data_IF_013813927477
#
_entry.id   IF_013813927477
#
_cell.length_a   1.000
_cell.length_b   1.000
_cell.length_c   1.000
_cell.angle_alpha   90.00
_cell.angle_beta   90.00
_cell.angle_gamma   90.00
#
_symmetry.space_group_name_H-M   'P 1'
#
loop_
_entity.id
_entity.type
_entity.pdbx_description
1 polymer ?
#
# COMPACT_ATOMS: atom_id res chain seq x y z
N UNK A 1 64.90 52.48 -3.29
CA UNK A 1 64.39 51.09 -3.52
C UNK A 1 63.63 50.80 -2.34
N UNK A 2 62.85 50.60 -2.50
CA UNK A 2 61.61 50.26 -1.17
C UNK A 2 60.61 48.95 -1.57
N UNK A 3 60.88 48.02 -1.16
CA UNK A 3 60.08 46.28 -1.34
C UNK A 3 58.62 46.70 -1.06
N UNK A 4 57.86 45.94 -2.00
CA UNK A 4 56.42 46.14 -2.02
C UNK A 4 56.07 44.54 -1.32
N UNK A 5 55.51 44.70 -0.05
CA UNK A 5 54.89 43.56 0.74
C UNK A 5 53.89 43.19 0.30
N UNK A 6 53.73 42.22 -0.30
CA UNK A 6 52.55 41.53 -0.93
C UNK A 6 51.61 40.88 0.22
N UNK A 7 50.25 41.26 0.58
CA UNK A 7 49.72 40.49 1.49
C UNK A 7 48.87 39.66 0.74
N UNK A 8 49.36 38.29 1.08
CA UNK A 8 47.95 36.83 0.68
C UNK A 8 47.12 36.89 1.28
N UNK A 9 46.16 37.50 0.80
CA UNK A 9 44.67 37.07 1.85
C UNK A 9 44.31 35.40 1.84
N UNK A 10 44.27 34.96 2.41
CA UNK A 10 44.27 33.41 2.34
C UNK A 10 42.33 33.22 2.28
N UNK A 11 41.88 33.15 1.28
CA UNK A 11 40.03 32.75 1.63
C UNK A 11 39.79 31.81 2.15
N UNK A 12 39.52 31.21 3.08
CA UNK A 12 39.34 30.33 3.73
C UNK A 12 37.86 29.78 3.22
N UNK A 13 37.69 28.97 2.09
CA UNK A 13 36.99 28.45 1.72
C UNK A 13 36.17 27.44 2.57
N UNK A 14 35.02 27.97 3.12
CA UNK A 14 34.26 26.97 3.85
C UNK A 14 33.22 25.84 2.93
N UNK A 15 33.37 24.55 3.23
CA UNK A 15 32.78 23.77 2.54
C UNK A 15 32.02 23.15 3.97
N UNK A 16 30.41 23.17 2.78
CA UNK A 16 29.44 22.68 3.61
C UNK A 16 29.65 21.50 4.45
N UNK A 17 29.43 21.80 5.74
CA UNK A 17 28.86 20.38 6.56
C UNK A 17 28.06 19.43 6.17
N UNK A 18 28.36 18.50 5.08
CA UNK A 18 27.44 17.27 4.78
C UNK A 18 26.73 17.01 6.20
N UNK A 19 26.02 17.01 6.43
CA UNK A 19 25.01 16.79 7.92
C UNK A 19 25.03 15.35 7.57
N UNK A 20 26.03 14.57 8.38
CA UNK A 20 25.89 12.78 8.29
C UNK A 20 24.43 12.13 7.93
N UNK A 21 24.22 11.43 7.12
CA UNK A 21 22.90 11.22 6.71
C UNK A 21 22.78 9.97 8.13
N UNK A 22 21.73 10.60 8.62
CA UNK A 22 21.04 10.03 9.53
C UNK A 22 20.14 8.74 9.50
N UNK A 23 21.25 7.39 9.31
CA UNK A 23 20.43 6.35 8.85
C UNK A 23 20.64 5.16 9.45
N UNK A 24 19.73 3.83 9.72
CA UNK A 24 19.98 2.85 10.20
C UNK A 24 19.75 1.86 9.43
N UNK A 25 20.72 0.31 9.08
CA UNK A 25 20.08 -0.93 8.86
C UNK A 25 19.44 -1.77 9.85
N UNK A 26 18.24 -2.01 10.05
CA UNK A 26 17.99 -2.60 11.03
C UNK A 26 17.77 -4.13 10.47
N UNK A 27 17.75 -4.78 9.18
CA UNK A 27 17.72 -5.97 9.15
C UNK A 27 18.64 -6.17 7.86
N UNK A 28 19.64 -6.63 7.72
CA UNK A 28 20.19 -7.79 6.28
C UNK A 28 20.95 -9.01 6.39
N UNK A 29 19.90 -9.67 5.46
CA UNK A 29 19.75 -11.37 5.43
C UNK A 29 21.29 -11.56 4.69
N UNK A 30 21.77 -10.69 4.22
CA UNK A 30 23.32 -11.19 3.32
C UNK A 30 24.02 -10.76 4.31
N UNK A 31 24.42 -10.50 5.40
CA UNK A 31 25.22 -10.09 6.27
C UNK A 31 24.75 -10.50 7.86
N UNK A 32 23.59 -11.28 7.81
CA UNK A 32 23.37 -12.17 9.50
C UNK A 32 23.23 -11.21 10.09
N UNK A 33 22.26 -9.66 9.92
CA UNK A 33 21.77 -8.65 10.53
C UNK A 33 20.26 -8.85 10.89
N UNK A 34 19.92 -8.97 12.02
CA UNK A 34 18.28 -8.65 12.34
C UNK A 34 18.48 -8.20 13.91
N UNK A 35 18.06 -7.30 13.84
CA UNK A 35 18.26 -6.29 15.12
C UNK A 35 17.11 -6.67 15.71
N UNK A 36 16.47 -7.13 17.17
CA UNK A 36 15.25 -7.47 17.77
C UNK A 36 14.56 -6.42 18.22
N UNK A 37 15.20 -5.14 19.18
CA UNK A 37 14.60 -4.31 19.40
C UNK A 37 15.58 -3.21 18.80
N UNK A 38 15.02 -1.95 18.39
CA UNK A 38 15.85 -0.93 18.14
C UNK A 38 14.75 0.26 18.18
N UNK A 39 15.03 1.53 19.06
CA UNK A 39 14.76 2.86 18.82
C UNK A 39 15.23 4.17 18.62
N UNK A 40 14.45 5.30 18.12
CA UNK A 40 15.17 6.09 17.61
C UNK A 40 14.15 7.44 18.14
N UNK A 41 14.47 8.39 17.92
CA UNK A 41 13.83 10.21 18.17
C UNK A 41 14.23 10.87 17.61
N UNK A 42 13.48 11.98 17.38
CA UNK A 42 14.23 13.32 16.81
C UNK A 42 14.92 13.66 17.85
N UNK A 43 15.38 13.23 18.59
CA UNK A 43 16.50 13.76 19.61
C UNK A 43 17.63 13.13 19.66
N UNK A 44 17.24 12.04 19.72
CA UNK A 44 18.58 10.90 19.19
C UNK A 44 19.42 11.26 17.99
N UNK A 45 18.95 11.89 16.95
CA UNK A 45 19.26 12.25 15.64
C UNK A 45 19.54 13.82 15.79
N UNK A 46 19.42 14.44 16.58
CA UNK A 46 19.74 16.13 16.75
C UNK A 46 18.44 17.07 16.06
N UNK A 47 17.11 16.02 15.31
CA UNK A 47 16.83 16.78 14.72
C UNK A 47 15.44 18.01 15.18
N UNK A 48 15.77 19.08 15.59
CA UNK A 48 15.50 20.39 16.70
C UNK A 48 13.61 20.65 15.76
N UNK A 49 13.64 20.66 14.00
CA UNK A 49 12.89 21.32 13.57
C UNK A 49 11.54 20.62 13.48
N UNK A 50 10.75 21.19 13.99
CA UNK A 50 8.91 20.57 13.82
C UNK A 50 8.84 19.94 15.42
N UNK A 51 7.74 19.15 14.72
CA UNK A 51 7.10 18.29 15.94
C UNK A 51 8.34 16.86 16.64
N UNK A 52 8.24 16.71 17.69
CA UNK A 52 8.74 15.28 18.15
C UNK A 52 8.28 14.30 17.32
N UNK A 53 9.28 13.15 16.48
CA UNK A 53 9.02 11.92 15.87
C UNK A 53 10.26 11.32 16.75
N UNK A 54 8.87 9.81 16.60
CA UNK A 54 10.02 8.49 16.66
C UNK A 54 9.75 7.29 16.08
N UNK A 55 10.80 6.45 15.44
CA UNK A 55 10.85 5.12 14.62
C UNK A 55 11.41 4.04 16.13
N UNK A 56 10.64 2.68 16.18
CA UNK A 56 10.85 1.72 17.05
C UNK A 56 10.43 0.48 16.43
N UNK A 57 11.59 -0.22 16.52
CA UNK A 57 11.54 -1.98 16.06
C UNK A 57 11.38 -2.81 16.99
N UNK A 58 10.12 -3.35 17.18
CA UNK A 58 9.87 -4.45 17.86
C UNK A 58 9.38 -5.66 17.63
N UNK A 59 9.90 -6.82 18.24
CA UNK A 59 9.32 -8.52 18.08
C UNK A 59 8.42 -8.55 19.23
N UNK A 60 7.12 -9.38 18.43
CA UNK A 60 5.87 -9.43 18.84
C UNK A 60 6.29 -10.87 19.45
N UNK A 61 5.26 -11.40 20.62
CA UNK A 61 5.66 -12.62 21.35
C UNK A 61 4.57 -13.09 21.38
N UNK A 62 4.03 -14.59 21.55
CA UNK A 62 2.52 -15.16 22.07
C UNK A 62 2.28 -15.11 20.92
N UNK A 63 1.42 -16.36 20.87
CA UNK A 63 0.29 -16.86 19.91
C UNK A 63 1.23 -17.67 18.66
N UNK A 64 0.21 -16.68 17.26
CA UNK A 64 0.91 -17.14 16.29
C UNK A 64 1.53 -15.98 15.33
N UNK A 65 1.74 -14.71 16.69
CA UNK A 65 2.52 -13.32 16.18
C UNK A 65 3.95 -13.87 16.36
N UNK A 66 4.19 -14.65 16.86
CA UNK A 66 5.05 -15.16 17.68
C UNK A 66 6.74 -15.06 16.60
N UNK A 67 7.89 -14.06 16.88
CA UNK A 67 8.84 -13.46 15.88
C UNK A 67 8.38 -12.28 15.23
N UNK A 68 7.53 -12.00 15.08
CA UNK A 68 6.85 -10.84 14.14
C UNK A 68 7.33 -9.95 14.34
N UNK A 69 8.04 -8.94 13.25
CA UNK A 69 8.56 -8.03 13.99
C UNK A 69 7.64 -6.58 13.21
N UNK A 70 7.60 -5.69 13.67
CA UNK A 70 6.94 -4.51 13.59
C UNK A 70 7.70 -3.24 13.76
N UNK A 71 7.47 -2.13 13.13
CA UNK A 71 8.31 -0.90 12.53
C UNK A 71 7.11 0.25 13.17
N UNK A 72 6.90 0.34 14.55
CA UNK A 72 6.04 1.82 14.35
C UNK A 72 6.86 2.99 14.52
N UNK A 73 5.97 3.98 13.43
CA UNK A 73 6.62 5.08 13.63
C UNK A 73 5.46 6.44 13.83
N UNK A 74 6.26 7.22 14.90
CA UNK A 74 5.51 8.41 14.97
C UNK A 74 5.81 9.77 14.19
N UNK A 75 5.20 10.26 13.78
CA UNK A 75 5.74 11.71 12.94
C UNK A 75 5.44 12.35 13.51
N UNK A 76 5.20 13.01 14.56
CA UNK A 76 3.71 13.61 15.73
C UNK A 76 3.24 14.21 15.17
N UNK A 77 2.39 13.22 14.13
CA UNK A 77 0.53 13.50 13.74
C UNK A 77 0.00 12.57 13.48
N UNK A 78 0.59 11.65 12.67
CA UNK A 78 0.41 10.29 12.33
C UNK A 78 1.18 9.47 13.09
N UNK A 79 0.60 8.02 13.97
CA UNK A 79 1.24 6.90 13.95
C UNK A 79 1.14 5.85 12.97
N UNK A 80 1.70 5.45 12.63
CA UNK A 80 1.57 4.13 11.35
C UNK A 80 2.56 2.93 12.45
N UNK A 81 2.41 1.57 11.57
CA UNK A 81 3.11 0.41 12.12
C UNK A 81 2.96 -0.56 10.70
N UNK A 82 4.63 -0.77 10.10
CA UNK A 82 5.04 -1.13 9.52
C UNK A 82 5.33 -2.74 9.68
N UNK A 83 5.27 -3.64 8.68
CA UNK A 83 5.36 -5.12 8.92
C UNK A 83 6.69 -5.50 8.19
N UNK A 84 7.76 -5.45 8.65
CA UNK A 84 9.00 -6.49 8.13
C UNK A 84 9.09 -7.72 7.33
N UNK A 85 8.11 -8.31 8.61
CA UNK A 85 8.16 -9.58 8.49
C UNK A 85 6.90 -10.14 7.47
N UNK A 86 6.10 -9.27 7.01
CA UNK A 86 4.94 -9.84 5.95
C UNK A 86 5.05 -8.63 4.98
N UNK A 87 5.84 -8.93 3.74
CA UNK A 87 5.44 -7.91 2.67
C UNK A 87 6.08 -6.70 2.73
N UNK A 88 6.63 -6.36 3.68
CA UNK A 88 7.03 -5.06 4.17
C UNK A 88 5.57 -4.16 4.39
N UNK A 89 4.22 -4.78 4.52
CA UNK A 89 2.87 -3.94 4.74
C UNK A 89 2.66 -3.14 5.62
N UNK A 90 1.62 -2.38 5.31
CA UNK A 90 1.04 -1.47 6.12
C UNK A 90 0.14 -1.63 7.02
N UNK A 91 0.02 -2.01 8.41
CA UNK A 91 -0.87 -3.03 9.52
C UNK A 91 -1.72 -1.94 9.63
N UNK A 92 -1.32 -0.66 10.44
CA UNK A 92 -2.51 0.18 10.67
C UNK A 92 -1.88 1.61 10.50
N UNK A 93 -2.99 2.96 10.67
CA UNK A 93 -1.79 3.87 11.12
C UNK A 93 -3.87 5.06 11.56
N UNK A 94 -2.93 5.98 12.52
CA UNK A 94 -3.95 6.87 13.41
C UNK A 94 -3.66 8.38 13.01
N UNK A 95 -4.53 8.95 12.86
CA UNK A 95 -4.51 10.71 13.11
C UNK A 95 -4.94 10.76 14.30
N UNK A 96 -4.83 11.39 15.62
CA UNK A 96 -5.48 11.98 16.64
C UNK A 96 -6.58 10.24 16.93
N UNK A 97 -7.84 10.94 17.18
CA UNK A 97 -8.57 9.76 17.12
C UNK A 97 -9.61 9.15 15.91
N UNK A 98 -9.01 9.50 14.50
CA UNK A 98 -9.18 9.10 13.25
C UNK A 98 -8.60 7.66 12.69
N UNK A 99 -8.86 6.52 12.92
CA UNK A 99 -7.83 5.11 12.62
C UNK A 99 -8.40 5.06 11.26
N UNK A 100 -6.90 4.49 10.70
CA UNK A 100 -7.07 4.15 9.42
C UNK A 100 -6.76 2.55 9.15
N UNK A 101 -7.41 1.82 8.65
CA UNK A 101 -7.58 -0.16 8.89
C UNK A 101 -9.25 -0.01 9.21
N UNK A 102 -9.15 -1.46 9.56
CA UNK A 102 -10.04 -2.00 9.92
C UNK A 102 -10.21 -3.15 11.49
N UNK A 103 -11.24 -3.73 11.65
CA UNK A 103 -11.17 -4.66 12.53
C UNK A 103 -11.61 -6.45 11.77
N UNK A 104 -10.39 -6.77 11.44
CA UNK A 104 -10.21 -8.21 10.78
C UNK A 104 -10.73 -8.91 12.15
N UNK A 105 -11.40 -10.31 11.59
CA UNK A 105 -11.87 -11.62 12.24
C UNK A 105 -10.33 -12.11 13.06
N UNK A 106 -9.10 -11.65 12.38
CA UNK A 106 -7.84 -12.23 12.76
C UNK A 106 -7.26 -11.11 13.28
N UNK A 107 -6.86 -11.82 14.81
CA UNK A 107 -6.50 -10.74 15.71
C UNK A 107 -5.21 -10.16 15.69
N UNK A 108 -4.80 -10.97 15.32
CA UNK A 108 -3.23 -11.40 15.41
C UNK A 108 -2.56 -10.85 14.39
N UNK A 109 -1.09 -10.05 14.15
CA UNK A 109 -0.48 -10.34 13.18
C UNK A 109 0.34 -11.61 12.51
N UNK A 110 -0.13 -12.49 11.78
CA UNK A 110 0.10 -13.82 11.90
C UNK A 110 1.44 -13.86 11.13
N UNK A 111 2.37 -14.77 11.77
CA UNK A 111 3.58 -14.98 11.21
C UNK A 111 3.65 -15.84 9.95
N UNK A 112 4.19 -15.72 8.88
CA UNK A 112 4.15 -16.20 7.51
C UNK A 112 4.10 -17.55 7.58
N UNK A 113 5.50 -18.57 8.28
CA UNK A 113 5.02 -19.77 8.82
C UNK A 113 3.78 -20.44 9.52
N UNK A 114 2.71 -19.97 9.93
CA UNK A 114 1.47 -20.50 10.31
C UNK A 114 0.94 -20.16 8.65
N UNK A 115 0.87 -19.64 7.79
CA UNK A 115 -0.04 -19.41 6.39
C UNK A 115 0.50 -20.17 5.61
N UNK A 116 -0.38 -21.28 5.11
CA UNK A 116 -0.57 -22.08 4.28
C UNK A 116 -0.96 -21.63 2.73
N UNK A 117 -0.83 -20.77 2.00
CA UNK A 117 -1.49 -20.57 1.05
C UNK A 117 -2.45 -21.16 0.09
N UNK A 118 -1.58 -22.79 -0.12
CA UNK A 118 -2.72 -23.79 -0.92
C UNK A 118 -3.87 -24.42 -0.08
N UNK A 119 -3.93 -23.83 1.44
CA UNK A 119 -5.27 -24.29 2.16
C UNK A 119 -6.90 -23.78 1.56
N UNK A 120 -7.62 -24.03 1.60
CA UNK A 120 -8.86 -23.83 1.01
C UNK A 120 -9.03 -23.65 -0.29
N UNK A 121 -8.84 -24.46 -1.22
CA UNK A 121 -8.24 -24.39 -2.83
C UNK A 121 -7.52 -23.29 -3.12
N UNK A 122 -6.52 -22.75 -2.40
CA UNK A 122 -5.46 -21.99 -2.44
C UNK A 122 -5.86 -20.27 -2.31
N UNK A 123 -6.72 -20.84 -1.12
CA UNK A 123 -7.65 -19.61 -0.47
C UNK A 123 -7.05 -19.12 1.09
N UNK A 124 -5.91 -19.62 0.88
CA UNK A 124 -5.32 -20.18 2.58
C UNK A 124 -4.39 -18.51 2.67
N UNK A 125 -4.27 -17.49 1.80
CA UNK A 125 -3.85 -16.14 1.99
C UNK A 125 -5.02 -15.36 3.10
N UNK A 126 -6.27 -15.69 3.29
CA UNK A 126 -7.24 -14.77 3.91
C UNK A 126 -7.39 -15.49 5.88
N UNK A 127 -6.22 -16.35 5.53
CA UNK A 127 -6.01 -16.61 7.51
C UNK A 127 -5.38 -16.08 7.99
N UNK A 128 -4.98 -14.77 7.47
CA UNK A 128 -3.51 -13.72 7.91
C UNK A 128 -4.30 -11.99 7.44
N UNK A 129 -5.48 -12.17 6.58
CA UNK A 129 -5.80 -10.73 6.35
C UNK A 129 -6.09 -9.49 7.25
N UNK A 130 -5.75 -8.74 7.51
CA UNK A 130 -6.17 -7.58 8.51
C UNK A 130 -5.33 -6.53 8.82
N UNK A 131 -4.35 -6.44 7.49
CA UNK A 131 -3.04 -4.84 7.68
C UNK A 131 -4.23 -3.74 6.66
N UNK A 132 -3.76 -2.95 6.77
CA UNK A 132 -4.27 -1.74 6.38
C UNK A 132 -4.44 -1.83 4.88
N UNK A 133 -2.93 -2.01 4.59
CA UNK A 133 -2.47 -1.90 3.41
C UNK A 133 -1.71 -3.27 3.03
N UNK A 134 -2.01 -4.08 2.12
CA UNK A 134 -1.28 -5.41 2.02
C UNK A 134 -0.52 -5.16 0.55
N UNK A 135 0.37 -5.90 -0.04
CA UNK A 135 0.58 -6.31 -1.63
C UNK A 135 -0.06 -7.78 -1.49
N UNK A 136 -0.55 -7.67 -2.81
CA UNK A 136 -1.04 -8.70 -3.88
C UNK A 136 0.29 -8.69 -4.88
N UNK A 137 0.46 -10.15 -5.10
CA UNK A 137 1.55 -10.15 -6.22
C UNK A 137 2.88 -11.20 -5.66
N UNK A 138 3.81 -11.23 -6.12
CA UNK A 138 4.24 -10.69 -7.12
C UNK A 138 4.19 -11.07 -9.31
N UNK A 139 3.71 -12.29 -9.02
CA UNK A 139 3.78 -12.99 -9.94
C UNK A 139 2.80 -12.88 -10.47
N UNK A 140 1.17 -13.16 -9.24
CA UNK A 140 -0.37 -12.62 -9.74
C UNK A 140 -0.80 -12.68 -8.07
N UNK A 141 -1.75 -11.93 -8.64
CA UNK A 141 -2.57 -11.34 -7.21
C UNK A 141 -4.57 -11.67 -7.50
N UNK A 142 -4.25 -12.33 -8.40
CA UNK A 142 -6.00 -12.85 -8.74
C UNK A 142 -6.51 -14.18 -7.78
N UNK A 143 -7.78 -14.20 -8.71
CA UNK A 143 -8.31 -15.87 -7.74
C UNK A 143 -7.44 -16.86 -7.84
N UNK A 144 -7.54 -17.81 -7.22
CA UNK A 144 -6.52 -19.06 -7.73
C UNK A 144 -7.13 -19.89 -8.62
N UNK A 145 -6.01 -20.21 -9.56
CA UNK A 145 -6.04 -20.82 -10.91
C UNK A 145 -4.71 -21.63 -11.19
N UNK A 146 -5.00 -22.60 -11.80
CA UNK A 146 -4.15 -23.47 -12.94
C UNK A 146 -3.64 -22.47 -14.16
N UNK A 147 -2.06 -22.13 -14.18
CA UNK A 147 -2.12 -21.09 -15.25
C UNK A 147 -0.91 -22.07 -16.05
N UNK A 148 -0.22 -23.16 -16.59
CA UNK A 148 0.40 -23.72 -17.10
C UNK A 148 0.67 -24.87 -16.57
N UNK A 149 2.06 -24.82 -15.80
CA UNK A 149 2.56 -26.22 -14.52
C UNK A 149 2.52 -25.32 -13.39
N UNK A 150 1.85 -24.00 -13.04
CA UNK A 150 2.47 -23.01 -12.13
C UNK A 150 0.94 -23.44 -11.39
N UNK A 151 0.55 -23.53 -9.99
CA UNK A 151 -0.61 -23.30 -9.23
C UNK A 151 -0.25 -21.74 -8.63
N UNK A 152 -1.30 -21.04 -9.06
CA UNK A 152 -1.38 -19.54 -8.35
C UNK A 152 -2.67 -19.39 -7.25
N UNK A 153 -2.38 -18.81 -5.83
CA UNK A 153 -2.98 -18.76 -5.01
C UNK A 153 -3.82 -17.22 -4.98
N UNK A 154 -4.18 -17.06 -4.59
CA UNK A 154 -5.15 -15.75 -3.91
C UNK A 154 -4.46 -14.99 -3.53
N UNK A 155 -4.46 -13.95 -5.02
CA UNK A 155 -3.67 -12.78 -4.36
C UNK A 155 -2.05 -12.79 -4.34
N UNK A 156 -1.60 -14.16 -4.22
CA UNK A 156 0.04 -14.57 -4.56
C UNK A 156 0.49 -14.33 -3.09
N UNK A 157 2.20 -14.06 -3.07
CA UNK A 157 2.71 -14.62 -1.93
C UNK A 157 3.31 -13.48 -1.59
N UNK A 158 3.51 -12.06 -1.82
CA UNK A 158 4.50 -11.13 -1.40
C UNK A 158 3.84 -10.54 -0.10
N UNK A 159 2.82 -10.61 0.67
CA UNK A 159 2.30 -10.06 1.70
C UNK A 159 3.11 -11.06 2.61
N UNK A 160 3.63 -12.39 2.47
CA UNK A 160 3.98 -13.50 3.46
C UNK A 160 5.50 -13.72 2.73
N UNK A 161 6.10 -12.98 2.57
CA UNK A 161 7.52 -12.88 2.09
C UNK A 161 7.97 -11.81 3.45
N UNK A 162 9.17 -12.32 3.92
CA UNK A 162 9.82 -11.32 5.05
C UNK A 162 10.53 -10.60 3.97
N UNK A 163 10.32 -9.29 4.44
CA UNK A 163 11.92 -8.48 4.14
C UNK A 163 12.90 -8.94 4.51
N UNK A 164 14.27 -8.93 3.32
CA UNK A 164 15.38 -9.38 3.48
C UNK A 164 16.25 -8.09 3.84
N UNK A 165 16.39 -7.30 3.42
CA UNK A 165 16.59 -5.73 4.07
C UNK A 165 15.76 -4.69 4.41
N UNK A 166 16.05 -3.97 5.61
CA UNK A 166 15.42 -3.00 5.96
C UNK A 166 16.44 -1.72 6.73
N UNK A 167 15.72 -0.40 6.41
CA UNK A 167 16.73 0.33 6.65
C UNK A 167 15.43 1.64 6.77
N UNK A 168 15.91 2.58 8.08
CA UNK A 168 15.28 3.70 8.70
C UNK A 168 16.71 4.97 8.16
N UNK A 169 16.18 6.06 7.46
CA UNK A 169 16.81 7.15 7.38
C UNK A 169 15.80 8.37 7.23
N UNK A 170 16.26 9.84 7.82
CA UNK A 170 15.58 10.70 8.14
C UNK A 170 16.27 11.83 6.46
N UNK A 171 15.84 12.19 5.76
CA UNK A 171 16.20 12.91 4.58
C UNK A 171 15.17 14.53 4.98
N UNK A 172 16.22 15.61 5.42
CA UNK A 172 15.36 16.74 5.13
C UNK A 172 14.29 16.33 6.20
N UNK A 173 13.44 16.72 6.12
CA UNK A 173 12.02 16.61 7.08
C UNK A 173 10.84 14.96 6.15
N UNK A 174 11.63 14.14 5.84
CA UNK A 174 10.67 13.34 5.82
C UNK A 174 11.70 11.81 6.49
N UNK A 175 10.78 10.73 7.09
CA UNK A 175 11.32 9.09 7.85
C UNK A 175 11.12 8.68 6.56
N UNK A 176 12.24 8.16 6.42
CA UNK A 176 12.09 7.10 5.26
C UNK A 176 12.19 5.54 5.80
N UNK A 177 11.78 5.01 5.08
CA UNK A 177 11.71 3.40 6.09
C UNK A 177 11.73 2.66 4.40
N UNK A 178 13.25 1.67 4.18
CA UNK A 178 12.92 1.24 3.02
C UNK A 178 13.18 -0.55 3.33
N UNK A 179 12.35 -1.26 2.54
CA UNK A 179 12.50 -2.66 2.93
C UNK A 179 12.63 -3.44 1.29
N UNK A 180 13.09 -4.51 1.68
CA UNK A 180 13.85 -5.54 0.23
C UNK A 180 12.73 -6.90 0.75
N UNK A 181 12.21 -6.93 -0.20
CA UNK A 181 10.94 -8.57 -0.65
C UNK A 181 11.61 -9.39 -1.58
N UNK A 182 11.93 -10.51 -1.69
CA UNK A 182 12.61 -11.14 -2.72
C UNK A 182 11.47 -12.54 -2.77
N UNK A 183 10.44 -12.40 -3.68
CA UNK A 183 9.89 -13.38 -4.13
C UNK A 183 11.03 -14.29 -5.52
N UNK A 184 11.57 -14.37 -4.96
CA UNK A 184 12.25 -16.10 -6.05
C UNK A 184 12.19 -17.59 -5.56
N UNK A 185 11.91 -18.12 -6.72
CA UNK A 185 12.35 -19.36 -6.90
C UNK A 185 13.34 -19.80 -7.56
N UNK A 186 13.75 -20.95 -7.75
CA UNK A 186 15.16 -21.73 -8.52
C UNK A 186 14.37 -21.75 -10.04
N UNK A 187 13.36 -22.63 -10.54
CA UNK A 187 12.87 -22.33 -11.35
C UNK A 187 11.36 -21.99 -11.82
N UNK A 188 11.20 -20.70 -10.80
CA UNK A 188 9.93 -19.69 -11.18
C UNK A 188 10.62 -18.53 -11.48
N UNK A 189 9.08 -17.25 -11.11
CA UNK A 189 10.11 -15.93 -11.05
C UNK A 189 10.82 -15.68 -10.26
N UNK A 190 11.84 -14.45 -10.45
CA UNK A 190 12.78 -13.69 -9.93
C UNK A 190 12.34 -11.96 -9.53
N UNK A 191 11.55 -12.08 -8.82
CA UNK A 191 11.05 -10.53 -9.06
C UNK A 191 11.65 -10.12 -7.08
N UNK A 192 12.12 -8.96 -7.34
CA UNK A 192 12.14 -8.37 -6.14
C UNK A 192 11.44 -6.97 -6.62
N UNK A 193 10.64 -6.62 -4.66
CA UNK A 193 10.29 -5.57 -4.24
C UNK A 193 10.89 -4.84 -3.92
N UNK A 194 11.77 -3.59 -4.48
CA UNK A 194 11.98 -2.55 -3.24
C UNK A 194 10.95 -1.77 -3.04
N UNK A 195 10.45 -1.36 -1.62
CA UNK A 195 9.69 -0.64 -1.21
C UNK A 195 10.48 0.61 -0.33
N UNK A 196 9.91 1.95 -0.56
CA UNK A 196 10.12 3.22 0.20
C UNK A 196 8.71 3.55 0.87
N UNK A 197 8.93 3.54 2.29
CA UNK A 197 7.68 4.08 3.04
C UNK A 197 7.96 5.17 3.86
N UNK A 198 7.75 6.36 2.96
CA UNK A 198 7.80 7.64 3.81
C UNK A 198 6.58 9.01 4.35
N UNK A 199 6.99 9.19 5.10
CA UNK A 199 5.89 10.52 5.68
C UNK A 199 7.10 11.54 6.03
N UNK A 200 6.26 12.86 5.79
CA UNK A 200 6.50 14.08 6.20
C UNK A 200 6.22 14.58 7.68
N UNK A 201 7.47 14.74 8.39
CA UNK A 201 7.13 15.26 10.11
C UNK A 201 6.36 15.94 9.93
N UNK A 202 4.88 15.38 11.21
CA UNK A 202 3.54 16.72 11.41
C UNK A 202 2.74 16.49 10.18
N UNK A 203 3.10 15.83 9.43
CA UNK A 203 1.95 15.22 7.99
C UNK A 203 1.03 13.56 8.62
N UNK A 204 -0.30 14.30 8.01
CA UNK A 204 -1.50 13.33 7.98
C UNK A 204 -1.21 12.14 6.81
N UNK A 205 -0.18 11.73 6.01
CA UNK A 205 0.13 10.90 4.72
C UNK A 205 1.19 10.04 5.06
N UNK A 206 1.04 8.96 4.57
CA UNK A 206 2.51 8.11 3.92
C UNK A 206 2.30 7.80 2.72
N UNK A 207 3.26 7.68 2.05
CA UNK A 207 3.78 7.69 0.40
C UNK A 207 4.45 6.45 0.16
N UNK A 208 4.01 5.65 -0.58
CA UNK A 208 4.97 4.22 -0.77
C UNK A 208 5.46 4.70 -2.44
N UNK A 209 6.75 5.27 -2.65
CA UNK A 209 7.58 4.41 -4.13
C UNK A 209 8.48 3.10 -3.99
N UNK A 210 7.41 2.15 -4.66
CA UNK A 210 8.05 1.03 -5.28
C UNK A 210 8.28 0.39 -6.21
N UNK A 211 9.42 -0.15 -6.07
CA UNK A 211 10.07 -0.80 -7.61
C UNK A 211 9.55 -2.75 -7.48
N UNK A 212 9.36 -3.00 -8.36
CA UNK A 212 9.54 -3.99 -9.02
C UNK A 212 10.32 -4.56 -9.76
N UNK A 213 11.94 -5.13 -9.81
CA UNK A 213 12.64 -5.46 -10.75
C UNK A 213 12.44 -7.46 -10.84
N UNK A 214 12.25 -7.55 -12.46
CA UNK A 214 13.20 -8.74 -12.84
C UNK A 214 14.28 -9.29 -12.69
N UNK A 215 15.15 -9.90 -11.67
CA UNK A 215 16.24 -10.38 -11.87
C UNK A 215 16.76 -11.61 -12.62
N UNK A 216 15.78 -11.93 -12.97
CA UNK A 216 16.27 -13.62 -14.45
C UNK A 216 16.54 -12.64 -15.53
N UNK A 217 16.97 -13.86 -16.28
CA UNK A 217 17.29 -13.36 -17.66
C UNK A 217 16.21 -13.49 -19.02
N UNK A 218 15.27 -14.02 -18.06
CA UNK A 218 13.96 -14.33 -18.92
C UNK A 218 13.39 -13.85 -18.60
N UNK A 219 12.28 -12.95 -19.64
CA UNK A 219 10.79 -11.95 -19.41
C UNK A 219 9.99 -12.76 -18.42
N UNK A 220 9.28 -11.85 -17.24
CA UNK A 220 8.93 -12.32 -16.32
C UNK A 220 7.13 -11.88 -16.27
N UNK A 221 6.14 -12.44 -16.27
CA UNK A 221 4.83 -11.96 -15.64
C UNK A 221 4.63 -11.24 -14.51
N UNK A 222 3.87 -9.79 -14.37
CA UNK A 222 4.29 -9.24 -13.25
C UNK A 222 2.53 -8.54 -13.06
N UNK A 223 2.12 -8.76 -11.50
CA UNK A 223 1.44 -8.40 -11.36
C UNK A 223 1.30 -7.81 -10.06
N UNK A 224 0.66 -6.33 -9.86
CA UNK A 224 0.61 -5.88 -8.55
C UNK A 224 -0.74 -5.36 -8.26
N UNK A 225 -1.37 -5.51 -6.65
CA UNK A 225 -2.62 -4.66 -6.19
C UNK A 225 -2.30 -4.60 -4.86
N UNK A 226 -2.35 -2.96 -4.24
CA UNK A 226 -2.46 -2.27 -3.20
C UNK A 226 -3.81 -2.62 -2.68
N UNK A 227 -3.94 -3.69 -1.77
CA UNK A 227 -5.15 -4.26 -0.89
C UNK A 227 -5.56 -2.92 -0.09
N UNK A 228 -5.88 -1.97 0.13
CA UNK A 228 -5.92 -1.01 1.26
C UNK A 228 -7.49 -1.24 1.82
N UNK A 229 -7.77 -0.84 2.84
CA UNK A 229 -8.36 -1.79 4.23
C UNK A 229 -8.90 -0.50 4.85
N UNK A 230 -10.50 -0.55 4.31
CA UNK A 230 -11.14 0.40 5.56
C UNK A 230 -12.49 -0.05 6.21
N UNK A 231 -12.49 -0.06 7.60
CA UNK A 231 -13.41 -0.27 8.36
C UNK A 231 -14.11 1.12 9.40
N UNK A 232 -15.07 0.81 10.30
CA UNK A 232 -15.41 1.58 10.83
C UNK A 232 -14.02 2.85 11.75
N UNK A 233 -14.03 4.01 11.53
CA UNK A 233 -15.15 5.16 11.55
C UNK A 233 -15.79 5.43 10.03
N UNK A 234 -14.38 5.01 9.15
CA UNK A 234 -14.37 5.92 7.90
C UNK A 234 -15.89 5.10 7.27
N UNK A 235 -16.16 3.90 7.24
CA UNK A 235 -16.97 3.30 6.98
C UNK A 235 -18.36 2.90 7.90
N UNK A 236 -19.49 2.65 6.81
CA UNK A 236 -20.78 3.07 7.54
C UNK A 236 -21.67 3.29 6.63
N UNK A 237 -23.24 3.52 7.02
CA UNK A 237 -24.26 3.44 6.45
C UNK A 237 -24.14 5.00 5.65
N UNK A 238 -24.48 5.30 4.70
CA UNK A 238 -23.78 6.25 4.26
C UNK A 238 -22.18 6.67 3.62
N UNK A 239 -21.67 6.58 4.10
CA UNK A 239 -20.14 6.28 3.27
C UNK A 239 -20.20 6.48 1.67
N UNK A 240 -19.34 6.90 1.65
CA UNK A 240 -19.39 7.09 -0.29
C UNK A 240 -17.80 6.99 -0.89
N UNK A 241 -17.55 5.90 -1.92
CA UNK A 241 -16.06 6.16 -2.76
C UNK A 241 -16.60 7.23 -3.69
N UNK A 242 -15.67 7.84 -3.75
CA UNK A 242 -15.59 9.00 -4.81
C UNK A 242 -14.15 9.16 -5.82
N UNK A 243 -14.38 9.27 -6.56
CA UNK A 243 -13.20 9.05 -7.87
C UNK A 243 -13.79 9.59 -9.18
N UNK A 244 -12.87 10.26 -9.89
CA UNK A 244 -12.61 10.22 -10.80
C UNK A 244 -12.86 9.59 -12.19
N UNK A 245 -13.81 8.57 -12.11
CA UNK A 245 -14.33 7.30 -12.91
C UNK A 245 -14.63 7.09 -14.59
N UNK A 246 -13.67 6.74 -15.23
CA UNK A 246 -14.06 6.93 -16.44
C UNK A 246 -15.00 5.62 -16.72
N UNK A 247 -15.18 4.54 -16.19
CA UNK A 247 -15.35 3.22 -16.64
C UNK A 247 -15.70 2.44 -15.27
N UNK A 248 -16.74 2.01 -15.04
CA UNK A 248 -16.89 1.31 -13.70
C UNK A 248 -18.11 -0.18 -14.77
N UNK A 249 -17.22 -1.43 -14.20
CA UNK A 249 -18.20 -2.76 -14.52
C UNK A 249 -17.51 -3.49 -12.96
N UNK A 250 -19.17 -4.79 -13.37
CA UNK A 250 -18.85 -5.54 -11.87
C UNK A 250 -17.75 -6.52 -12.47
N UNK A 251 -17.09 -7.29 -11.42
CA UNK A 251 -16.49 -8.34 -11.87
C UNK A 251 -17.41 -9.27 -12.17
N UNK A 252 -18.56 -9.94 -11.75
CA UNK A 252 -19.19 -11.01 -11.67
C UNK A 252 -20.88 -10.81 -11.74
N UNK A 253 -21.41 -12.15 -12.25
CA UNK A 253 -22.73 -11.56 -12.08
C UNK A 253 -23.26 -11.97 -10.30
N UNK A 254 -22.75 -11.93 -9.10
CA UNK A 254 -23.14 -11.69 -8.12
C UNK A 254 -22.98 -10.04 -7.62
N UNK A 255 -21.53 -9.49 -8.14
CA UNK A 255 -21.64 -8.06 -8.70
C UNK A 255 -22.56 -6.99 -8.97
N UNK A 256 -22.90 -7.75 -10.68
CA UNK A 256 -23.71 -7.38 -11.16
C UNK A 256 -25.00 -6.97 -11.11
N UNK A 257 -25.68 -8.25 -10.13
CA UNK A 257 -26.94 -8.22 -9.39
C UNK A 257 -27.10 -7.36 -8.30
N UNK A 258 -26.17 -6.42 -7.75
CA UNK A 258 -26.28 -4.95 -7.09
C UNK A 258 -27.12 -3.96 -7.87
N UNK A 259 -27.04 -3.55 -6.73
CA UNK A 259 -27.44 -1.86 -7.39
C UNK A 259 -26.03 -1.02 -8.01
N UNK A 260 -26.08 -1.57 -9.42
CA UNK A 260 -25.56 -0.68 -10.24
C UNK A 260 -25.10 0.91 -10.23
N UNK A 261 -26.43 1.08 -10.08
CA UNK A 261 -26.67 2.99 -9.69
C UNK A 261 -25.90 3.28 -8.26
N UNK A 262 -25.81 2.56 -7.11
CA UNK A 262 -25.45 3.00 -6.31
C UNK A 262 -24.22 2.04 -5.87
N UNK A 263 -23.52 1.69 -6.53
CA UNK A 263 -22.20 0.98 -6.11
C UNK A 263 -21.23 1.43 -5.84
N UNK A 264 -21.19 2.62 -5.77
CA UNK A 264 -20.02 3.51 -4.71
C UNK A 264 -21.02 3.95 -3.72
N UNK A 265 -21.57 3.31 -2.90
CA UNK A 265 -22.51 3.88 -1.85
C UNK A 265 -22.64 2.99 -1.11
N UNK A 266 -22.41 3.15 0.47
CA UNK A 266 -22.59 2.00 1.71
C UNK A 266 -23.55 1.89 2.47
N UNK A 267 -24.69 1.33 2.57
CA UNK A 267 -25.37 0.48 3.14
C UNK A 267 -25.78 0.49 4.74
N UNK A 268 -24.40 -0.04 4.70
CA UNK A 268 -24.04 -0.42 6.41
C UNK A 268 -24.01 -1.64 6.57
N UNK A 269 -23.38 -2.32 7.70
CA UNK A 269 -23.00 -3.81 7.93
C UNK A 269 -24.64 -4.55 7.69
N UNK A 270 -24.63 -5.99 6.96
CA UNK A 270 -26.10 -6.60 6.81
C UNK A 270 -25.66 -7.79 7.60
N UNK A 271 -27.35 -8.19 8.57
CA UNK A 271 -27.21 -9.50 9.55
C UNK A 271 -27.64 -10.22 8.17
N UNK A 272 -27.57 -11.75 7.87
CA UNK A 272 -27.45 -12.58 7.44
C UNK A 272 -26.31 -12.92 6.28
N UNK A 273 -27.03 -13.58 4.41
CA UNK A 273 -26.10 -13.76 3.86
C UNK A 273 -26.28 -13.00 2.96
N UNK A 274 -24.51 -12.34 3.24
CA UNK A 274 -23.96 -11.31 1.90
C UNK A 274 -22.90 -11.84 1.02
N UNK A 275 -23.34 -11.12 -0.13
CA UNK A 275 -22.51 -11.15 -1.14
C UNK A 275 -21.47 -10.42 -1.29
N UNK A 276 -20.12 -10.33 -1.12
CA UNK A 276 -19.42 -9.25 -1.38
C UNK A 276 -19.15 -8.88 -2.76
N UNK A 277 -18.94 -7.68 -3.27
CA UNK A 277 -19.08 -6.85 -4.28
C UNK A 277 -17.67 -6.42 -4.66
N UNK A 278 -17.68 -6.58 -6.17
CA UNK A 278 -16.44 -5.93 -6.66
C UNK A 278 -16.72 -4.76 -7.96
N UNK A 279 -16.33 -3.92 -7.93
CA UNK A 279 -16.55 -3.10 -9.16
C UNK A 279 -15.25 -2.98 -9.48
N UNK A 280 -15.04 -3.36 -11.21
CA UNK A 280 -13.63 -3.00 -11.49
C UNK A 280 -13.84 -1.64 -12.17
N UNK A 281 -12.64 -0.67 -12.49
CA UNK A 281 -12.44 0.83 -12.98
C UNK A 281 -11.07 1.29 -13.53
N UNK A 282 -11.56 2.26 -14.86
CA UNK A 282 -10.34 3.19 -14.71
C UNK A 282 -10.55 4.61 -14.37
N UNK A 283 -9.68 5.34 -14.24
CA UNK A 283 -10.10 6.49 -13.52
C UNK A 283 -9.42 7.73 -14.18
N UNK A 284 -10.03 8.54 -14.44
CA UNK A 284 -9.10 10.07 -15.24
C UNK A 284 -7.88 10.04 -14.62
N UNK A 285 -6.93 10.71 -14.98
CA UNK A 285 -5.79 11.35 -14.20
C UNK A 285 -5.53 12.84 -14.71
N UNK A 286 -4.83 13.54 -14.40
CA UNK A 286 -3.91 15.04 -14.67
C UNK A 286 -3.01 14.57 -16.03
N UNK A 287 -2.49 15.80 -16.61
CA UNK A 287 -1.27 15.38 -17.71
C UNK A 287 0.15 15.08 -16.92
N UNK A 288 0.26 14.47 -15.85
CA UNK A 288 1.48 13.89 -15.04
C UNK A 288 1.10 11.94 -14.97
N UNK A 289 -0.06 12.00 -15.15
CA UNK A 289 -0.68 10.58 -14.85
C UNK A 289 -1.01 10.40 -13.64
N UNK A 290 -0.69 11.58 -12.54
CA UNK A 290 -1.97 11.34 -11.16
C UNK A 290 -3.33 11.68 -11.00
N UNK A 291 -3.87 10.18 -10.50
CA UNK A 291 -5.11 10.29 -9.88
C UNK A 291 -5.42 10.35 -8.18
N UNK A 292 -6.70 10.55 -8.17
CA UNK A 292 -7.36 10.60 -6.90
C UNK A 292 -8.48 9.61 -6.14
N UNK A 293 -8.32 8.57 -5.37
CA UNK A 293 -10.06 8.75 -5.09
C UNK A 293 -9.84 8.49 -3.42
N UNK A 294 -10.74 8.61 -2.77
CA UNK A 294 -11.71 8.89 -1.87
C UNK A 294 -12.32 7.74 -1.17
N UNK A 295 -12.26 7.47 0.44
CA UNK A 295 -13.60 6.75 0.93
C UNK A 295 -13.75 8.29 1.88
N UNK A 296 -14.93 8.70 1.32
CA UNK A 296 -15.77 9.71 2.68
C UNK A 296 -16.57 9.51 3.47
N UNK A 297 -16.49 9.12 5.05
CA UNK A 297 -16.99 9.22 5.52
C UNK A 297 -18.70 9.36 5.95
N UNK A 298 -19.54 8.93 6.38
CA UNK A 298 -20.77 8.90 6.65
C UNK A 298 -20.99 10.45 6.95
N UNK A 299 -20.84 10.85 7.80
CA UNK A 299 -21.10 12.01 8.00
C UNK A 299 -20.51 13.40 7.44
N UNK A 300 -19.74 13.20 6.32
CA UNK A 300 -18.95 14.09 5.66
C UNK A 300 -17.67 14.89 6.20
N UNK A 301 -17.12 14.44 7.46
CA UNK A 301 -16.21 15.47 8.37
C UNK A 301 -15.26 14.29 8.42
N UNK A 302 -14.66 13.56 8.11
CA UNK A 302 -13.47 12.39 7.49
C UNK A 302 -13.79 11.72 6.91
N UNK A 303 -12.31 11.14 5.99
CA UNK A 303 -12.06 10.50 4.89
C UNK A 303 -10.90 9.85 4.81
N UNK A 304 -10.40 8.87 4.12
CA UNK A 304 -9.16 8.55 3.69
C UNK A 304 -8.90 9.27 2.03
N UNK A 305 -8.20 9.79 1.44
CA UNK A 305 -7.50 10.32 0.52
C UNK A 305 -6.48 9.34 -0.06
N UNK A 306 -6.73 8.48 -1.49
CA UNK A 306 -5.32 7.83 -1.91
C UNK A 306 -5.00 8.83 -3.33
N UNK A 307 -3.50 9.10 -3.44
CA UNK A 307 -3.71 9.46 -4.35
C UNK A 307 -2.34 8.60 -5.38
N UNK A 308 -2.34 8.63 -6.66
CA UNK A 308 -1.70 7.57 -6.63
C UNK A 308 -1.03 7.50 -8.59
N UNK A 309 -0.01 7.30 -9.30
CA UNK A 309 0.25 7.15 -10.52
C UNK A 309 -0.44 5.98 -11.71
N UNK A 310 -1.37 6.26 -12.32
CA UNK A 310 -1.95 5.40 -13.54
C UNK A 310 -0.87 5.10 -14.77
N UNK A 311 0.37 5.33 -14.39
CA UNK A 311 1.14 4.85 -15.81
C UNK A 311 1.69 3.40 -14.71
N UNK A 312 2.04 3.45 -13.20
CA UNK A 312 1.86 2.29 -12.73
C UNK A 312 1.11 1.18 -12.21
N UNK A 313 0.11 2.13 -12.16
CA UNK A 313 -1.10 1.67 -11.47
C UNK A 313 -2.43 2.22 -12.11
N UNK A 314 -2.43 1.55 -13.63
CA UNK A 314 -3.53 1.93 -14.62
C UNK A 314 -4.91 1.71 -14.06
N UNK A 315 -5.60 0.65 -13.09
CA UNK A 315 -6.76 0.03 -12.86
C UNK A 315 -6.94 0.64 -11.23
N UNK A 316 -8.42 0.24 -11.31
CA UNK A 316 -8.56 0.34 -9.33
C UNK A 316 -9.79 -1.03 -9.74
N UNK A 317 -9.83 -1.63 -8.31
CA UNK A 317 -11.15 -2.40 -7.70
C UNK A 317 -11.32 -1.58 -6.41
N UNK A 318 -12.51 -1.50 -5.93
CA UNK A 318 -13.32 -1.43 -5.19
C UNK A 318 -14.54 -2.52 -4.93
N UNK A 319 -13.80 -3.32 -3.87
CA UNK A 319 -14.27 -4.23 -2.59
C UNK A 319 -15.16 -3.49 -1.73
N UNK A 320 -16.11 -4.26 -1.75
CA UNK A 320 -17.35 -3.88 -0.72
C UNK A 320 -17.96 -5.08 0.30
N UNK A 321 -17.30 -5.45 1.12
CA UNK A 321 -17.90 -6.51 2.35
C UNK A 321 -18.52 -5.92 3.30
N UNK A 322 -19.85 -5.59 3.11
CA UNK A 322 -20.53 -5.29 4.04
C UNK A 322 -21.15 -6.25 4.60
N UNK A 323 -20.43 -7.16 5.43
CA UNK A 323 -21.08 -8.11 6.27
C UNK A 323 -20.98 -7.59 7.60
N UNK A 324 -21.59 -8.47 8.85
CA UNK A 324 -21.54 -8.07 10.24
C UNK A 324 -20.35 -7.48 10.61
N UNK A 325 -19.89 -6.79 11.64
CA UNK A 325 -18.83 -6.58 12.16
C UNK A 325 -17.61 -7.57 12.60
N UNK A 326 -18.48 -8.69 13.22
CA UNK A 326 -17.57 -9.91 13.82
C UNK A 326 -17.38 -10.74 12.30
N UNK A 327 -18.08 -10.87 11.22
CA UNK A 327 -18.07 -11.32 9.74
C UNK A 327 -16.71 -10.89 9.52
N UNK A 328 -16.41 -9.46 10.16
CA UNK A 328 -15.31 -8.45 9.34
C UNK A 328 -15.26 -7.38 8.02
N UNK A 329 -16.63 -6.51 8.92
CA UNK A 329 -16.94 -5.54 7.56
C UNK A 329 -15.71 -4.46 7.51
N UNK A 330 -15.48 -4.31 6.42
CA UNK A 330 -14.72 -3.92 5.24
C UNK A 330 -14.83 -3.14 3.79
N UNK A 331 -13.97 -2.37 3.49
CA UNK A 331 -13.96 -2.11 2.35
C UNK A 331 -12.49 -1.92 1.71
N UNK A 332 -12.29 -2.31 0.78
CA UNK A 332 -11.15 -2.66 -0.36
C UNK A 332 -11.14 -1.42 -1.14
N UNK A 333 -10.21 -0.43 -1.37
CA UNK A 333 -9.58 0.53 -2.62
C UNK A 333 -8.40 -0.11 -2.61
N UNK A 334 -8.36 -0.24 -4.29
CA UNK A 334 -7.32 -1.32 -4.41
C UNK A 334 -7.22 -0.85 -5.66
N UNK A 335 -5.86 0.34 -5.90
CA UNK A 335 -5.22 0.50 -7.25
C UNK A 335 -4.45 -0.70 -7.71
N UNK A 336 -4.00 -0.72 -9.09
CA UNK A 336 -3.44 -2.38 -9.22
C UNK A 336 -2.77 -2.34 -10.91
N UNK A 337 -2.24 -3.45 -11.09
CA UNK A 337 -1.76 -3.05 -12.48
C UNK A 337 -2.72 -3.90 -13.49
N UNK A 338 -4.20 -4.18 -12.91
CA UNK A 338 -5.03 -5.30 -13.52
C UNK A 338 -6.31 -5.19 -12.73
N UNK A 339 -7.46 -6.13 -12.84
CA UNK A 339 -7.93 -6.37 -12.20
C UNK A 339 -8.09 -7.69 -11.26
N UNK A 340 -8.56 -8.28 -10.20
CA UNK A 340 -8.57 -9.19 -9.35
C UNK A 340 -8.75 -10.55 -9.90
N UNK A 341 -9.01 -10.55 -11.45
CA UNK A 341 -9.14 -12.24 -12.46
C UNK A 341 -7.98 -13.08 -12.41
N UNK A 342 -8.41 -14.03 -12.89
CA UNK A 342 -7.41 -14.73 -12.81
C UNK A 342 -6.15 -14.19 -13.53
N UNK A 343 -5.03 -14.63 -13.44
CA UNK A 343 -3.74 -13.86 -14.54
C UNK A 343 -4.15 -14.61 -15.82
N UNK A 344 -4.66 -15.23 -16.34
CA UNK A 344 -4.49 -15.95 -17.69
C UNK A 344 -5.84 -14.91 -18.25
N UNK A 345 -6.85 -14.62 -17.38
CA UNK A 345 -7.61 -13.70 -18.11
C UNK A 345 -7.66 -12.66 -18.04
N UNK A 346 -6.77 -11.81 -17.31
CA UNK A 346 -5.94 -10.36 -17.30
C UNK A 346 -5.24 -10.54 -18.19
N UNK A 347 -4.29 -11.47 -18.13
CA UNK A 347 -3.09 -11.40 -19.55
C UNK A 347 -3.80 -11.98 -20.65
N UNK A 348 -4.67 -12.18 -21.22
CA UNK A 348 -5.68 -12.38 -22.17
C UNK A 348 -6.46 -11.02 -22.21
N UNK A 349 -6.49 -10.37 -21.23
CA UNK A 349 -7.07 -8.48 -21.81
C UNK A 349 -6.14 -7.96 -21.64
N UNK A 350 -5.08 -8.10 -21.91
CA UNK A 350 -3.65 -6.97 -21.98
C UNK A 350 -3.40 -6.42 -20.65
N UNK A 351 -3.73 -6.65 -19.66
CA UNK A 351 -3.59 -6.27 -18.02
C UNK A 351 -2.28 -7.07 -17.43
N UNK A 352 -1.24 -7.47 -17.84
CA UNK A 352 -1.00 -8.49 -17.03
C UNK A 352 0.61 -7.65 -17.68
N UNK A 353 1.20 -6.33 -17.10
CA UNK A 353 2.86 -6.33 -17.78
C UNK A 353 3.62 -7.72 -17.69
N UNK A 354 4.86 -7.59 -18.78
CA UNK A 354 5.72 -8.39 -18.69
C UNK A 354 7.07 -8.50 -18.41
N UNK A 355 7.82 -8.15 -17.52
CA UNK A 355 8.91 -7.64 -17.53
C UNK A 355 10.37 -8.19 -18.07
N UNK A 356 11.32 -7.52 -18.99
CA UNK A 356 12.49 -8.21 -19.63
C UNK A 356 13.30 -8.50 -18.46
N UNK A 357 14.22 -9.10 -18.91
CA UNK A 357 15.49 -9.40 -17.70
C UNK A 357 16.29 -8.11 -17.38
N UNK A 358 16.64 -8.27 -16.09
CA UNK A 358 16.68 -6.41 -15.53
C UNK A 358 15.83 -5.59 -15.50
N UNK A 359 14.21 -5.56 -16.35
CA UNK A 359 13.52 -3.76 -16.28
C UNK A 359 13.06 -4.01 -14.91
N UNK A 360 12.77 -3.02 -14.81
CA UNK A 360 12.19 -2.46 -13.45
C UNK A 360 10.72 -1.73 -13.75
N UNK A 361 9.50 -1.84 -13.04
CA UNK A 361 8.57 -1.50 -12.73
C UNK A 361 8.35 -0.62 -11.77
N UNK A 362 7.86 0.65 -11.77
CA UNK A 362 7.79 1.50 -10.50
C UNK A 362 5.98 2.18 -10.46
N UNK A 363 5.94 1.84 -9.03
CA UNK A 363 4.32 3.02 -8.45
C UNK A 363 4.47 3.78 -7.94
N UNK A 364 3.90 4.74 -7.79
CA UNK A 364 3.90 5.85 -6.53
C UNK A 364 2.15 5.57 -6.07
N UNK A 365 1.80 5.78 -4.94
CA UNK A 365 0.69 5.56 -4.15
C UNK A 365 1.14 6.11 -2.79
N UNK A 366 0.26 7.57 -2.32
CA UNK A 366 -0.24 8.05 -1.04
C UNK A 366 -1.33 7.83 -0.48
N UNK A 367 -1.39 7.86 0.83
CA UNK A 367 -2.68 7.64 1.43
C UNK A 367 -2.66 8.97 2.29
N UNK A 368 -3.84 9.21 2.50
CA UNK A 368 -3.93 10.87 3.26
C UNK A 368 -4.81 10.54 4.57
N UNK A 369 -5.31 11.07 5.57
CA UNK A 369 -6.04 10.53 6.54
C UNK A 369 -6.46 12.25 6.56
N UNK A 370 -8.20 12.51 6.24
CA UNK A 370 -8.46 13.49 6.23
C UNK A 370 -9.48 13.50 7.63
N UNK A 371 -9.11 14.81 8.40
CA UNK A 371 -9.75 14.70 9.85
C UNK A 371 -10.49 15.61 9.85
N UNK A 372 -11.28 16.63 9.12
CA UNK A 372 -12.16 17.41 8.87
C UNK A 372 -13.05 18.15 7.78
N UNK A 373 -14.43 17.96 7.88
CA UNK A 373 -15.02 18.75 6.55
C UNK A 373 -14.15 19.59 5.70
N UNK A 374 -13.11 20.72 5.86
CA UNK A 374 -13.07 21.03 5.02
C UNK A 374 -11.73 20.60 4.16
N UNK A 375 -11.26 19.51 4.76
CA UNK A 375 -9.84 18.62 4.20
C UNK A 375 -11.15 18.15 2.68
N UNK A 376 -11.81 17.10 3.74
CA UNK A 376 -13.16 15.98 2.73
C UNK A 376 -13.59 16.89 1.62
N UNK A 377 -14.48 18.32 1.88
CA UNK A 377 -14.16 18.87 0.45
C UNK A 377 -13.43 19.61 -0.33
N UNK A 378 -12.28 19.51 -0.04
CA UNK A 378 -10.87 20.09 -0.54
C UNK A 378 -10.91 18.69 -1.63
N UNK A 379 -10.81 17.91 -1.25
CA UNK A 379 -10.46 16.61 -1.69
C UNK A 379 -11.04 15.89 -2.87
N UNK A 380 -13.00 16.38 -2.63
CA UNK A 380 -13.87 16.25 -3.40
C UNK A 380 -13.62 16.89 -4.75
N UNK A 381 -13.65 18.21 -4.27
CA UNK A 381 -13.75 19.27 -5.47
C UNK A 381 -11.75 18.63 -6.56
N UNK A 382 -11.06 18.44 -5.46
CA UNK A 382 -9.50 18.21 -6.11
C UNK A 382 -10.23 16.97 -7.22
N UNK A 383 -10.99 15.51 -6.61
CA UNK A 383 -11.11 14.75 -7.55
C UNK A 383 -12.31 14.88 -8.67
N UNK A 384 -13.11 16.02 -8.61
CA UNK A 384 -14.04 16.31 -9.47
C UNK A 384 -12.97 17.09 -10.51
N UNK A 385 -11.91 18.05 -10.00
CA UNK A 385 -11.65 18.26 -11.18
C UNK A 385 -10.47 17.33 -12.46
N UNK A 386 -10.68 16.49 -11.84
CA UNK A 386 -9.76 15.44 -12.56
C UNK A 386 -11.44 14.41 -13.25
N UNK A 387 -12.21 14.29 -13.04
CA UNK A 387 -13.24 14.04 -13.86
C UNK A 387 -13.56 14.80 -14.92
N UNK A 388 -13.14 14.23 -16.47
CA UNK A 388 -13.96 15.19 -17.33
C UNK A 388 -15.32 14.76 -18.34
N UNK A 389 -15.93 13.86 -17.77
CA UNK A 389 -17.37 13.60 -17.94
C UNK A 389 -17.74 12.46 -16.73
N UNK A 390 -19.16 12.11 -16.91
CA UNK A 390 -19.69 10.89 -16.17
C UNK A 390 -19.25 9.98 -16.44
N UNK A 391 -19.17 9.07 -15.01
CA UNK A 391 -18.32 7.75 -15.36
C UNK A 391 -19.57 6.89 -16.41
N UNK A 392 -18.70 5.90 -17.11
CA UNK A 392 -19.94 4.93 -18.43
C UNK A 392 -20.10 3.55 -17.24
N UNK A 393 -21.30 3.24 -17.09
CA UNK A 393 -21.43 2.16 -16.23
C UNK A 393 -21.75 0.76 -17.28
N UNK A 394 -20.79 -0.16 -17.28
CA UNK A 394 -20.95 -1.14 -18.11
C UNK A 394 -21.49 -2.05 -16.95
N UNK A 395 -22.26 -2.62 -17.77
CA UNK A 395 -23.14 -4.17 -17.22
C UNK A 395 -22.36 -5.51 -17.58
N UNK A 396 -21.76 -5.27 -17.95
CA UNK A 396 -20.79 -6.39 -18.86
C UNK A 396 -19.53 -6.53 -17.63
N UNK A 397 -19.48 -8.04 -17.32
CA UNK A 397 -18.82 -8.65 -16.11
C UNK A 397 -17.41 -8.58 -16.95
N UNK A 398 -16.02 -7.91 -15.89
CA UNK A 398 -14.78 -8.01 -15.89
C UNK A 398 -14.07 -9.95 -16.17
N UNK A 399 -14.92 -10.48 -15.61
CA UNK A 399 -14.27 -12.24 -14.86
C UNK A 399 -15.66 -12.82 -15.27
N UNK A 400 -15.32 -14.42 -15.10
CA UNK A 400 -16.77 -15.08 -15.04
C UNK A 400 -17.99 -14.83 -14.76
#
# INVERSE_FOLDING_TARGET
MRPLLAVFALCAIALPVQAAEQSKVLIDAANNLNTANWKVTSADWGDKKGPAWSVQLKTLHGGRQEGVQVIEVDNGKMTFTVVPTRGFELWKANIGSLRLGWDSPVKEIIHPSYIRLNDNQGRGWVAGFGGLMVRGGLASFGNPVQDGDQTLTLHGHVDYIPASHVSVRLEGNKLVLRGVVNDFATFGAQLQLTSEISTTIGSGEVVFDDSIANLSDAPQDMMLLYHTNYGTPLLGAGAEFVAPVKKVQPINAASAAGDLVGWNRYTGPHSGTYSAQVFNMSLHADASGMTKAMLKSPAGNQGVLMSFDTHGLPYMSLWKNEVTPKGGYVTGLEPGTGFPNTRPEERAAGRVPNLKGGQVWRTHLAIEGLTSKGQVDAAAAAIQKLAVAPPVIDKTTTGP
#
